data_IF_131658786889
#
_entry.id   IF_131658786889
#
_cell.length_a   1.000
_cell.length_b   1.000
_cell.length_c   1.000
_cell.angle_alpha   90.00
_cell.angle_beta   90.00
_cell.angle_gamma   90.00
#
_symmetry.space_group_name_H-M   'P 1'
#
loop_
_entity.id
_entity.type
_entity.pdbx_description
1 polymer ?
#
# COMPACT_ATOMS: atom_id res chain seq x y z
N UNK A 1 19.66 -4.71 19.06
CA UNK A 1 19.19 -5.80 17.50
C UNK A 1 18.86 -4.66 16.90
N UNK A 2 19.72 -4.39 15.68
CA UNK A 2 19.17 -3.68 14.71
C UNK A 2 18.06 -4.64 13.59
N UNK A 3 17.22 -3.74 13.64
CA UNK A 3 16.21 -4.64 12.89
C UNK A 3 16.43 -4.33 11.39
N UNK A 4 17.44 -4.82 10.74
CA UNK A 4 17.86 -4.63 9.03
C UNK A 4 16.48 -5.79 8.86
N UNK A 5 15.68 -4.97 8.50
CA UNK A 5 14.52 -4.70 7.67
C UNK A 5 15.24 -5.14 6.64
N UNK A 6 16.05 -6.15 5.84
CA UNK A 6 16.00 -6.83 4.22
C UNK A 6 15.67 -6.18 3.97
N UNK A 7 16.32 -4.92 2.82
CA UNK A 7 15.98 -3.89 1.58
C UNK A 7 15.15 -4.76 1.10
N UNK A 8 14.65 -6.07 0.78
CA UNK A 8 13.88 -7.00 0.10
C UNK A 8 12.79 -7.27 0.78
N UNK A 9 12.41 -7.23 1.83
CA UNK A 9 11.23 -7.38 2.78
C UNK A 9 10.62 -5.98 2.54
N UNK A 10 10.95 -4.57 2.89
CA UNK A 10 9.94 -3.67 2.26
C UNK A 10 10.20 -3.55 1.09
N UNK A 11 10.69 -3.79 0.04
CA UNK A 11 10.45 -3.55 -1.26
C UNK A 11 9.21 -4.48 -1.93
N UNK A 12 9.26 -6.09 -0.82
CA UNK A 12 8.11 -6.75 -0.96
C UNK A 12 6.43 -6.35 -0.40
N UNK A 13 6.88 -5.87 0.74
CA UNK A 13 5.82 -4.93 1.53
C UNK A 13 5.07 -3.90 0.39
N UNK A 14 5.91 -3.24 -0.15
CA UNK A 14 5.65 -1.87 -1.07
C UNK A 14 4.79 -2.54 -2.29
N UNK A 15 5.26 -3.66 -3.07
CA UNK A 15 4.96 -4.16 -4.17
C UNK A 15 3.41 -4.69 -3.57
N UNK A 16 3.42 -5.15 -2.61
CA UNK A 16 2.14 -5.84 -1.94
C UNK A 16 1.36 -4.96 -1.58
N UNK A 17 1.32 -3.87 -0.88
CA UNK A 17 0.61 -2.53 -0.99
C UNK A 17 0.00 -2.20 -2.51
N UNK A 18 0.96 -1.61 -3.43
CA UNK A 18 0.18 -1.75 -4.78
C UNK A 18 -0.74 -2.43 -5.48
N UNK A 19 -0.10 -3.96 -5.39
CA UNK A 19 -1.27 -5.27 -5.90
C UNK A 19 -2.70 -5.18 -4.86
N UNK A 20 -2.31 -4.48 -3.64
CA UNK A 20 -3.67 -4.71 -2.70
C UNK A 20 -4.79 -3.62 -3.17
N UNK A 21 -3.93 -2.21 -3.17
CA UNK A 21 -4.67 -0.78 -3.79
C UNK A 21 -5.55 -1.41 -5.55
N UNK A 22 -4.61 -2.05 -6.39
CA UNK A 22 -5.66 -2.15 -7.58
C UNK A 22 -6.25 -3.00 -7.18
N UNK A 23 -6.47 -4.08 -6.80
CA UNK A 23 -7.43 -5.00 -6.21
C UNK A 23 -8.49 -4.22 -5.38
N UNK A 24 -8.21 -3.32 -4.79
CA UNK A 24 -9.13 -2.32 -3.85
C UNK A 24 -10.25 -1.80 -4.97
N UNK A 25 -9.61 -0.80 -6.11
CA UNK A 25 -9.71 0.14 -7.16
C UNK A 25 -10.68 -0.99 -7.76
N UNK A 26 -10.16 -2.21 -8.67
CA UNK A 26 -11.08 -2.61 -9.24
C UNK A 26 -12.27 -3.20 -8.61
N UNK A 27 -12.62 -3.73 -7.18
CA UNK A 27 -13.47 -3.77 -6.25
C UNK A 27 -14.12 -2.45 -5.89
N UNK A 28 -13.70 -1.43 -5.74
CA UNK A 28 -14.57 -0.10 -5.58
C UNK A 28 -15.53 0.19 -7.31
N UNK A 29 -14.92 -0.46 -8.21
CA UNK A 29 -15.87 -0.35 -9.41
C UNK A 29 -17.26 -1.37 -9.92
N UNK A 30 -16.65 -2.32 -8.30
CA UNK A 30 -17.68 -3.53 -9.16
C UNK A 30 -18.85 -3.34 -7.60
N UNK A 31 -17.93 -2.95 -6.67
CA UNK A 31 -18.98 -2.47 -5.11
C UNK A 31 -18.51 -1.11 -4.51
N UNK A 32 -18.86 0.18 -4.66
CA UNK A 32 -18.09 1.23 -3.87
C UNK A 32 -18.51 1.00 -2.33
N UNK A 33 -19.19 0.49 -1.50
CA UNK A 33 -19.15 0.69 -0.15
C UNK A 33 -18.24 -0.44 0.13
N UNK A 34 -17.83 -1.77 -0.93
CA UNK A 34 -17.12 -2.83 -0.18
C UNK A 34 -15.73 -2.35 -0.28
N UNK A 35 -14.97 -1.72 -1.41
CA UNK A 35 -13.93 -1.73 -1.67
C UNK A 35 -13.65 -0.18 -0.63
N UNK A 36 -14.55 0.70 -0.23
CA UNK A 36 -14.39 1.82 0.57
C UNK A 36 -14.25 1.41 1.56
N UNK A 37 -14.57 0.43 2.12
CA UNK A 37 -14.58 -0.39 3.27
C UNK A 37 -13.20 -0.87 3.68
N UNK A 38 -12.80 -1.24 2.60
CA UNK A 38 -11.41 -2.32 3.02
C UNK A 38 -10.37 -1.19 2.60
N UNK A 39 -10.54 -0.43 1.92
CA UNK A 39 -9.36 1.20 1.92
C UNK A 39 -9.46 1.39 3.09
N UNK A 40 -10.67 2.00 3.50
CA UNK A 40 -10.61 2.52 5.79
C UNK A 40 -10.03 2.13 6.28
N UNK A 41 -9.95 0.40 6.49
CA UNK A 41 -9.29 -0.87 7.01
C UNK A 41 -8.05 -0.82 6.61
N UNK A 42 -7.39 -0.68 5.82
CA UNK A 42 -6.24 -0.49 5.52
C UNK A 42 -5.12 0.78 5.13
N UNK A 43 -6.20 2.27 5.11
CA UNK A 43 -5.75 3.50 5.45
C UNK A 43 -4.18 3.83 6.44
N UNK A 44 -4.28 2.87 7.04
CA UNK A 44 -2.73 3.35 8.47
C UNK A 44 -1.81 2.70 7.56
N UNK A 45 -1.54 1.31 7.08
CA UNK A 45 -0.83 0.34 6.44
C UNK A 45 -0.41 1.17 4.93
N UNK A 46 -1.68 1.46 4.60
CA UNK A 46 -0.90 2.10 3.75
C UNK A 46 0.01 3.20 3.91
N UNK A 47 -0.30 4.35 4.43
CA UNK A 47 0.19 5.71 5.34
C UNK A 47 1.70 5.33 5.54
N UNK A 48 1.82 4.08 5.80
CA UNK A 48 3.03 3.37 6.54
C UNK A 48 4.09 3.27 5.72
N UNK A 49 3.26 2.50 4.56
CA UNK A 49 4.10 1.73 3.13
C UNK A 49 4.59 3.25 2.82
N UNK A 50 3.72 4.43 2.46
CA UNK A 50 4.10 4.98 1.31
C UNK A 50 5.21 6.10 2.28
N UNK A 51 5.13 6.33 3.65
CA UNK A 51 6.31 6.92 4.27
C UNK A 51 7.91 6.02 4.31
N UNK A 52 7.94 4.80 3.71
CA UNK A 52 8.62 4.12 3.74
C UNK A 52 9.57 4.33 2.37
N UNK A 53 8.78 4.50 1.31
CA UNK A 53 8.46 4.52 0.04
C UNK A 53 8.90 5.68 -0.57
N UNK A 54 8.54 6.71 0.06
CA UNK A 54 8.87 7.88 -0.54
C UNK A 54 10.27 8.73 -0.19
N UNK A 55 10.66 7.80 1.16
CA UNK A 55 12.04 7.96 1.38
C UNK A 55 13.47 7.35 0.51
N UNK A 56 12.51 6.60 -0.72
CA UNK A 56 13.14 6.46 -1.58
C UNK A 56 12.94 6.48 -3.15
N UNK A 57 13.06 7.67 -3.71
CA UNK A 57 12.53 7.80 -5.04
C UNK A 57 12.37 6.83 -5.66
N UNK A 58 11.05 6.90 -6.02
CA UNK A 58 9.99 5.78 -6.52
C UNK A 58 9.33 4.69 -6.20
N UNK A 59 8.23 5.00 -5.37
CA UNK A 59 7.21 4.80 -4.97
C UNK A 59 5.62 4.87 -5.42
N UNK A 60 4.58 3.54 -6.11
CA UNK A 60 3.62 4.07 -6.57
C UNK A 60 3.10 5.19 -6.42
N UNK A 61 2.11 5.84 -7.48
CA UNK A 61 2.05 6.70 -7.89
C UNK A 61 1.06 7.10 -6.69
N UNK A 62 0.69 8.63 -6.50
CA UNK A 62 -0.05 9.38 -5.31
C UNK A 62 -1.68 8.40 -5.25
N UNK A 63 -1.60 8.02 -4.08
CA UNK A 63 -3.03 7.52 -3.64
C UNK A 63 -3.84 8.39 -3.54
N UNK A 64 -4.58 8.52 -4.38
CA UNK A 64 -5.94 9.77 -4.37
C UNK A 64 -7.20 9.02 -3.89
#
# INVERSE_FOLDING_TARGET
MEILVQKDYLDALINLACETDELIVELEDYDPRAGQALRARFARWFEVIDRHAEEREGACGTWN
#
